data_IF_264123730320
#
_entry.id   IF_264123730320
#
_cell.length_a   1.000
_cell.length_b   1.000
_cell.length_c   1.000
_cell.angle_alpha   90.00
_cell.angle_beta   90.00
_cell.angle_gamma   90.00
#
_symmetry.space_group_name_H-M   'P 1'
#
loop_
_entity.id
_entity.type
_entity.pdbx_description
1 polymer ?
#
# COMPACT_ATOMS: atom_id res chain seq x y z
N UNK A 1 71.95 -36.28 -4.78
CA UNK A 1 70.69 -36.50 -3.68
C UNK A 1 70.04 -35.44 -3.88
N UNK A 2 69.59 -34.70 -5.05
CA UNK A 2 68.57 -33.29 -4.51
C UNK A 2 67.65 -33.32 -5.58
N UNK A 3 67.19 -34.70 -6.39
CA UNK A 3 65.96 -34.19 -7.11
C UNK A 3 64.60 -34.75 -6.62
N UNK A 4 64.72 -35.69 -5.64
CA UNK A 4 63.36 -35.80 -4.75
C UNK A 4 62.81 -34.79 -4.08
N UNK A 5 63.88 -33.69 -3.68
CA UNK A 5 62.77 -32.16 -3.12
C UNK A 5 62.51 -31.06 -4.29
N UNK A 6 62.65 -31.19 -4.88
CA UNK A 6 62.40 -30.29 -5.77
C UNK A 6 60.75 -30.55 -6.28
N UNK A 7 60.38 -31.83 -6.30
CA UNK A 7 58.84 -32.54 -6.82
C UNK A 7 58.00 -32.40 -5.55
N UNK A 8 58.90 -32.59 -4.14
CA UNK A 8 57.80 -32.40 -3.18
C UNK A 8 57.50 -30.81 -3.14
N UNK A 9 58.32 -29.59 -3.42
CA UNK A 9 57.61 -28.78 -3.68
C UNK A 9 57.02 -27.83 -4.69
N UNK A 10 56.97 -29.19 -5.41
CA UNK A 10 55.49 -28.21 -7.08
C UNK A 10 54.11 -29.36 -6.47
N UNK A 11 53.80 -30.05 -5.41
CA UNK A 11 53.16 -30.50 -4.99
C UNK A 11 52.30 -29.79 -3.93
N UNK A 12 52.78 -28.58 -3.39
CA UNK A 12 52.76 -28.05 -2.26
C UNK A 12 52.33 -26.61 -2.29
N UNK A 13 52.34 -26.40 -3.87
CA UNK A 13 51.38 -25.27 -5.00
C UNK A 13 50.13 -25.44 -5.22
N UNK A 14 49.52 -26.42 -4.39
CA UNK A 14 47.99 -26.49 -4.71
C UNK A 14 47.75 -25.28 -3.46
N UNK A 15 47.14 -24.49 -4.22
CA UNK A 15 46.32 -23.39 -3.55
C UNK A 15 45.74 -23.63 -2.16
N UNK A 16 46.40 -23.61 -1.29
CA UNK A 16 45.92 -22.95 -0.06
C UNK A 16 44.91 -22.02 0.32
N UNK A 17 43.85 -22.84 -0.31
CA UNK A 17 42.28 -21.91 0.03
C UNK A 17 42.21 -22.18 1.62
N UNK A 18 42.84 -21.25 2.33
CA UNK A 18 42.72 -21.16 3.53
C UNK A 18 40.87 -20.80 3.59
N UNK A 19 40.23 -21.83 4.35
CA UNK A 19 39.00 -21.61 3.84
C UNK A 19 38.24 -21.42 5.77
N UNK A 20 38.71 -20.15 5.56
CA UNK A 20 37.86 -19.61 6.70
C UNK A 20 36.47 -19.20 6.19
N UNK A 21 35.38 -20.34 6.42
CA UNK A 21 34.02 -19.71 6.26
C UNK A 21 33.81 -19.18 4.73
N UNK A 22 34.39 -19.34 3.92
CA UNK A 22 34.18 -18.37 2.30
C UNK A 22 32.97 -19.29 1.76
N UNK A 23 31.66 -19.30 1.39
CA UNK A 23 30.83 -19.96 1.09
C UNK A 23 31.25 -18.44 -0.15
N UNK A 24 32.20 -18.84 -0.94
CA UNK A 24 31.87 -18.08 -2.35
C UNK A 24 30.67 -17.82 -2.76
N UNK A 25 29.82 -16.73 -2.76
CA UNK A 25 28.83 -16.38 -3.45
C UNK A 25 29.26 -16.38 -4.77
N UNK A 26 29.03 -16.96 -6.06
CA UNK A 26 30.24 -17.07 -7.19
C UNK A 26 29.34 -15.31 -7.82
N UNK A 27 30.44 -14.89 -8.27
CA UNK A 27 30.54 -13.50 -9.37
C UNK A 27 29.08 -13.55 -10.26
N UNK A 28 28.27 -15.12 -10.47
CA UNK A 28 27.36 -14.97 -11.68
C UNK A 28 26.07 -15.11 -10.54
N UNK A 29 25.98 -14.80 -9.30
CA UNK A 29 24.30 -14.69 -9.14
C UNK A 29 23.72 -13.58 -9.45
N UNK A 30 22.46 -14.28 -10.42
CA UNK A 30 21.53 -13.32 -11.14
C UNK A 30 20.62 -12.87 -9.53
N UNK A 31 20.82 -12.71 -8.08
CA UNK A 31 20.33 -12.43 -7.65
C UNK A 31 21.06 -11.16 -6.73
N UNK A 32 19.80 -9.96 -7.11
CA UNK A 32 20.24 -8.95 -6.33
C UNK A 32 19.01 -8.60 -4.99
N UNK A 33 19.66 -8.74 -3.67
CA UNK A 33 19.27 -8.55 -2.70
C UNK A 33 18.55 -6.95 -2.92
N UNK A 34 19.25 -5.97 -3.27
CA UNK A 34 18.64 -4.75 -3.02
C UNK A 34 17.57 -4.52 -4.01
N UNK A 35 17.51 -5.41 -4.94
CA UNK A 35 16.57 -5.44 -6.15
C UNK A 35 15.13 -6.05 -5.57
N UNK A 36 15.16 -7.01 -4.96
CA UNK A 36 14.24 -7.52 -4.62
C UNK A 36 13.79 -6.81 -2.82
N UNK A 37 14.18 -6.19 -2.33
CA UNK A 37 14.46 -5.52 -1.33
C UNK A 37 13.42 -3.88 -2.01
N UNK A 38 14.06 -3.67 -2.87
CA UNK A 38 12.86 -2.24 -3.55
C UNK A 38 11.80 -2.81 -4.00
N UNK A 39 11.63 -3.70 -5.04
CA UNK A 39 10.30 -4.82 -5.21
C UNK A 39 9.51 -4.30 -4.06
N UNK A 40 10.18 -5.39 -3.37
CA UNK A 40 8.99 -5.21 -1.82
C UNK A 40 8.54 -4.33 -1.18
N UNK A 41 9.28 -3.19 -0.77
CA UNK A 41 9.18 -1.68 -0.54
C UNK A 41 8.28 -1.21 -1.54
N UNK A 42 8.51 -1.27 -2.64
CA UNK A 42 7.00 -0.44 -3.88
C UNK A 42 6.10 -1.25 -4.21
N UNK A 43 5.81 -2.44 -3.01
CA UNK A 43 4.38 -3.09 -2.80
C UNK A 43 4.02 -2.24 -1.76
N UNK A 44 4.57 -2.01 -0.90
CA UNK A 44 4.25 -1.60 0.66
C UNK A 44 3.49 -0.16 0.18
N UNK A 45 4.67 0.58 -0.23
CA UNK A 45 4.22 1.93 -0.64
C UNK A 45 2.73 2.07 -1.60
N UNK A 46 2.28 0.84 -2.49
CA UNK A 46 1.13 0.33 -3.23
C UNK A 46 0.14 0.47 -2.19
N UNK A 47 0.39 -0.63 -1.38
CA UNK A 47 -0.92 -0.58 -0.13
C UNK A 47 -0.96 0.71 0.57
N UNK A 48 -0.13 1.51 0.73
CA UNK A 48 -0.68 2.43 1.07
C UNK A 48 -1.20 3.81 0.52
N UNK A 49 -0.71 3.52 -0.44
CA UNK A 49 -1.58 4.23 -1.62
C UNK A 49 -3.32 3.73 -1.73
N UNK A 50 -3.63 2.72 -1.94
CA UNK A 50 -4.52 2.02 -1.64
C UNK A 50 -5.71 2.34 -0.48
N UNK A 51 -5.28 2.19 0.46
CA UNK A 51 -5.13 2.39 1.68
C UNK A 51 -6.07 4.06 1.69
N UNK A 52 -4.76 4.98 0.97
CA UNK A 52 -5.43 6.40 1.55
C UNK A 52 -6.23 6.77 -0.17
N UNK A 53 -6.53 6.08 -0.90
CA UNK A 53 -7.18 6.07 -1.84
C UNK A 53 -9.42 5.74 -1.26
N UNK A 54 -8.69 4.84 -0.60
CA UNK A 54 -10.14 4.18 -0.04
C UNK A 54 -10.54 4.73 1.11
N UNK A 55 -9.49 5.34 1.62
CA UNK A 55 -10.36 6.52 2.94
C UNK A 55 -10.92 8.00 1.87
N UNK A 56 -10.17 8.21 1.02
CA UNK A 56 -10.53 9.20 -0.19
C UNK A 56 -12.26 9.13 -0.37
N UNK A 57 -12.66 7.98 -0.83
CA UNK A 57 -13.77 7.51 -1.22
C UNK A 57 -13.43 6.81 -2.57
N UNK A 58 -12.14 6.44 -3.37
CA UNK A 58 -11.77 6.78 -5.01
C UNK A 58 -12.24 5.06 -4.87
N UNK A 59 -12.87 4.12 -4.75
CA UNK A 59 -13.23 2.97 -4.85
C UNK A 59 -12.75 1.98 -6.12
N UNK A 60 -12.82 2.47 -7.51
CA UNK A 60 -12.54 2.07 -8.72
C UNK A 60 -10.98 2.39 -9.03
N UNK A 61 -10.34 3.65 -7.96
CA UNK A 61 -8.79 3.76 -8.40
C UNK A 61 -8.32 3.13 -7.70
N UNK A 62 -8.93 2.99 -6.49
CA UNK A 62 -8.14 1.57 -4.99
C UNK A 62 -8.43 0.22 -5.77
N UNK A 63 -9.38 -0.35 -6.49
CA UNK A 63 -9.42 -1.14 -7.07
C UNK A 63 -8.71 -1.44 -8.33
N UNK A 64 -8.09 -0.45 -8.81
CA UNK A 64 -7.21 -0.75 -9.57
C UNK A 64 -5.99 -1.01 -9.57
N UNK A 65 -5.61 -0.36 -7.94
CA UNK A 65 -4.13 -0.51 -7.51
C UNK A 65 -4.07 -1.87 -6.45
N UNK A 66 -5.08 -2.16 -6.19
CA UNK A 66 -5.42 -3.66 -5.80
C UNK A 66 -4.40 -4.07 -6.76
N UNK A 67 -5.04 -4.41 -8.10
CA UNK A 67 -4.82 -5.37 -9.20
C UNK A 67 -3.63 -5.56 -9.24
N UNK A 68 -3.50 -4.51 -9.86
CA UNK A 68 -1.72 -4.07 -9.96
C UNK A 68 -0.98 -4.98 -8.93
N UNK A 69 -1.47 -4.18 -8.06
CA UNK A 69 -0.31 -4.42 -6.72
C UNK A 69 -0.63 -6.19 -6.02
N UNK A 70 -1.67 -6.92 -6.62
CA UNK A 70 -1.53 -8.19 -6.70
C UNK A 70 -0.52 -8.87 -7.58
N UNK A 71 -0.86 -8.19 -8.97
CA UNK A 71 0.13 -8.65 -9.99
C UNK A 71 1.44 -8.88 -9.89
N UNK A 72 2.11 -7.36 -9.28
CA UNK A 72 3.13 -7.32 -8.63
C UNK A 72 3.91 -8.31 -7.64
N UNK A 73 3.09 -8.30 -6.54
CA UNK A 73 3.38 -9.25 -5.91
C UNK A 73 3.68 -11.13 -6.33
N UNK A 74 3.03 -11.63 -6.98
CA UNK A 74 3.15 -12.39 -8.05
C UNK A 74 3.87 -12.38 -9.08
N UNK A 75 4.05 -11.25 -9.73
CA UNK A 75 5.40 -11.28 -10.40
C UNK A 75 6.63 -11.33 -9.61
N UNK A 76 6.92 -10.71 -8.32
CA UNK A 76 8.12 -10.88 -7.99
C UNK A 76 8.19 -12.27 -7.05
N UNK A 77 7.10 -12.86 -6.33
CA UNK A 77 7.17 -14.43 -6.26
C UNK A 77 7.31 -15.30 -6.95
N UNK A 78 7.06 -15.53 -8.09
CA UNK A 78 7.52 -16.52 -9.60
C UNK A 78 9.00 -15.84 -9.66
N UNK A 79 9.41 -14.47 -9.73
CA UNK A 79 10.70 -14.26 -10.18
C UNK A 79 12.02 -14.80 -8.92
N UNK A 80 11.10 -14.65 -7.75
CA UNK A 80 12.86 -15.08 -6.67
C UNK A 80 12.07 -16.94 -6.47
N UNK A 81 11.22 -17.33 -6.96
CA UNK A 81 10.56 -19.10 -6.36
C UNK A 81 11.95 -19.73 -6.35
N UNK A 82 13.04 -19.79 -7.53
CA UNK A 82 13.60 -20.69 -7.48
C UNK A 82 15.29 -20.36 -7.47
N UNK A 83 15.32 -19.33 -6.79
CA UNK A 83 16.71 -18.67 -6.20
C UNK A 83 17.49 -19.04 -5.23
N UNK A 84 18.62 -19.35 -4.86
CA UNK A 84 19.00 -20.14 -3.89
C UNK A 84 19.64 -18.71 -3.36
N UNK A 85 19.62 -18.51 -2.18
CA UNK A 85 20.30 -17.24 -1.79
C UNK A 85 21.66 -17.69 -1.37
N UNK A 86 22.51 -16.47 -1.12
CA UNK A 86 23.70 -16.85 -0.21
C UNK A 86 23.66 -17.01 1.22
N UNK A 87 24.22 -17.52 1.65
CA UNK A 87 24.06 -17.87 3.43
C UNK A 87 23.99 -16.93 3.62
N UNK A 88 24.65 -15.99 3.58
CA UNK A 88 24.68 -14.76 4.46
C UNK A 88 23.62 -13.88 3.83
N UNK A 89 22.75 -14.26 2.96
CA UNK A 89 21.51 -13.04 2.53
C UNK A 89 20.45 -14.09 2.45
N UNK A 90 20.36 -14.95 3.04
CA UNK A 90 18.98 -16.22 2.79
C UNK A 90 18.34 -16.01 3.81
N UNK A 91 18.46 -15.33 5.27
CA UNK A 91 17.56 -15.45 6.12
C UNK A 91 16.66 -13.59 5.62
N UNK A 92 17.56 -13.13 4.93
CA UNK A 92 16.84 -11.77 5.23
C UNK A 92 16.38 -12.03 3.43
N UNK A 93 16.37 -11.95 2.81
CA UNK A 93 15.77 -12.82 1.38
C UNK A 93 14.43 -13.44 1.61
N UNK A 94 14.60 -14.65 2.57
CA UNK A 94 13.33 -14.92 2.92
C UNK A 94 12.07 -14.35 4.19
N UNK A 95 12.89 -13.53 4.55
CA UNK A 95 12.22 -12.31 5.45
C UNK A 95 11.15 -11.29 4.40
N UNK A 96 11.86 -11.24 3.09
CA UNK A 96 11.55 -10.55 2.10
C UNK A 96 10.15 -11.20 1.61
N UNK A 97 10.37 -12.44 1.30
CA UNK A 97 9.80 -13.51 0.14
C UNK A 97 7.94 -13.73 1.28
N UNK A 98 8.27 -13.84 2.50
CA UNK A 98 7.44 -13.72 3.89
C UNK A 98 6.44 -12.56 3.46
N UNK A 99 7.38 -11.26 3.62
CA UNK A 99 6.60 -9.83 3.75
C UNK A 99 5.46 -10.19 1.98
N UNK A 100 5.89 -10.46 1.36
CA UNK A 100 5.13 -10.29 -0.23
C UNK A 100 3.49 -11.00 0.56
N UNK A 101 4.14 -12.58 1.15
CA UNK A 101 2.96 -13.34 1.31
C UNK A 101 1.87 -12.52 2.43
N UNK A 102 2.29 -11.81 3.04
CA UNK A 102 1.72 -11.12 4.13
C UNK A 102 0.91 -9.94 3.19
N UNK A 103 1.79 -8.99 2.26
CA UNK A 103 1.02 -8.08 1.21
C UNK A 103 0.11 -8.79 0.26
N UNK A 104 0.19 -10.02 0.10
CA UNK A 104 -0.72 -10.61 -0.53
C UNK A 104 -1.96 -10.72 -0.21
N UNK A 105 -2.04 -11.44 1.19
CA UNK A 105 -3.27 -11.50 1.94
C UNK A 105 -3.98 -9.79 2.35
N UNK A 106 -3.14 -9.21 2.49
CA UNK A 106 -3.70 -7.42 3.07
C UNK A 106 -4.21 -7.24 1.46
N UNK A 107 -3.95 -7.27 0.13
CA UNK A 107 -4.57 -6.88 -0.79
C UNK A 107 -5.64 -7.12 -1.16
N UNK A 108 -5.79 -8.64 -0.96
CA UNK A 108 -6.96 -9.41 -0.95
C UNK A 108 -8.24 -9.37 0.03
N UNK A 109 -7.82 -8.98 1.64
CA UNK A 109 -8.85 -8.50 1.73
C UNK A 109 -9.02 -7.00 1.58
N UNK A 110 -8.31 -6.07 1.42
CA UNK A 110 -8.81 -4.79 0.68
C UNK A 110 -9.78 -4.85 -0.23
N UNK A 111 -9.10 -5.85 -1.77
CA UNK A 111 -10.21 -5.92 -2.37
C UNK A 111 -11.57 -6.61 -2.36
N UNK A 112 -11.62 -7.18 -1.59
CA UNK A 112 -12.88 -7.99 -0.57
C UNK A 112 -13.81 -7.00 -0.62
N UNK A 113 -12.85 -5.95 0.43
CA UNK A 113 -13.69 -5.37 1.51
C UNK A 113 -14.12 -3.82 0.09
N UNK A 114 -13.58 -3.58 -0.92
CA UNK A 114 -14.08 -2.66 -1.77
C UNK A 114 -14.86 -2.54 -3.36
N UNK A 115 -14.55 -4.36 -3.54
CA UNK A 115 -16.03 -4.80 -4.13
C UNK A 115 -17.15 -5.07 -3.89
N UNK A 116 -17.20 -4.89 -2.48
CA UNK A 116 -18.81 -5.00 -2.10
C UNK A 116 -19.37 -3.67 -2.20
N UNK A 117 -19.44 -2.43 -3.00
CA UNK A 117 -20.01 -1.62 -2.95
C UNK A 117 -19.72 -1.16 -4.52
N UNK A 118 -20.84 -0.07 -5.13
CA UNK A 118 -20.30 0.78 -5.87
C UNK A 118 -19.35 1.67 -5.74
N UNK A 119 -19.55 2.89 -6.69
CA UNK A 119 -18.37 3.95 -6.80
C UNK A 119 -19.03 5.23 -5.77
N UNK A 120 -20.29 5.02 -6.35
CA UNK A 120 -21.10 6.37 -6.00
C UNK A 120 -21.38 5.81 -4.18
N UNK A 121 -22.27 4.61 -4.10
CA UNK A 121 -22.71 4.08 -3.10
C UNK A 121 -20.96 4.13 -1.63
N UNK A 122 -19.70 3.87 -2.63
CA UNK A 122 -18.87 3.96 -1.16
C UNK A 122 -18.11 5.37 -1.13
N UNK A 123 -18.45 6.39 -2.17
CA UNK A 123 -18.43 7.79 -1.75
C UNK A 123 -19.26 8.12 -0.81
N UNK A 124 -20.55 8.05 -0.79
CA UNK A 124 -21.54 8.33 0.00
C UNK A 124 -20.94 7.82 1.43
N UNK A 125 -21.33 6.43 1.80
CA UNK A 125 -20.53 5.80 3.17
C UNK A 125 -19.12 6.88 3.53
N UNK A 126 -18.55 6.86 2.96
CA UNK A 126 -17.09 7.76 3.33
C UNK A 126 -17.80 9.26 3.29
N UNK A 127 -18.52 9.77 2.93
CA UNK A 127 -18.94 11.26 3.08
C UNK A 127 -19.98 10.94 5.08
N UNK A 128 -20.60 10.15 4.68
CA UNK A 128 -21.18 9.72 6.03
C UNK A 128 -20.44 9.95 7.14
N UNK A 129 -18.64 9.01 7.11
CA UNK A 129 -18.07 8.70 8.09
C UNK A 129 -17.90 10.18 8.38
N UNK A 130 -17.04 10.78 7.44
CA UNK A 130 -16.52 11.99 7.58
C UNK A 130 -17.42 12.92 8.27
N UNK A 131 -18.92 13.17 8.13
CA UNK A 131 -19.95 13.69 8.60
C UNK A 131 -19.78 13.35 10.04
N UNK A 132 -19.81 12.27 10.79
CA UNK A 132 -20.13 11.59 11.60
C UNK A 132 -18.99 12.53 12.93
N UNK A 133 -17.86 12.33 12.26
CA UNK A 133 -16.64 12.56 13.17
C UNK A 133 -16.48 14.26 12.97
N UNK A 134 -17.35 14.99 12.24
CA UNK A 134 -17.36 16.25 12.66
C UNK A 134 -18.04 16.90 13.54
N UNK A 135 -19.17 16.25 13.68
CA UNK A 135 -20.45 16.27 14.63
C UNK A 135 -19.83 16.27 16.31
N UNK A 136 -18.84 15.49 16.43
CA UNK A 136 -17.93 15.46 17.50
C UNK A 136 -16.56 16.70 18.07
N UNK A 137 -16.46 16.82 17.11
CA UNK A 137 -15.07 18.38 17.07
C UNK A 137 -16.05 19.34 17.93
N UNK A 138 -14.86 19.98 18.41
CA UNK A 138 -15.71 21.26 19.57
C UNK A 138 -15.11 22.50 19.05
N UNK A 139 -14.39 22.80 18.40
CA UNK A 139 -13.54 24.17 17.78
C UNK A 139 -14.68 24.13 16.47
N UNK A 140 -15.47 25.60 16.71
CA UNK A 140 -16.46 26.18 16.26
C UNK A 140 -15.46 26.37 14.47
N UNK A 141 -14.25 26.81 14.61
CA UNK A 141 -14.05 26.91 13.37
C UNK A 141 -13.21 25.55 12.52
N UNK A 142 -13.19 24.87 12.84
CA UNK A 142 -12.64 23.66 12.50
C UNK A 142 -14.25 23.02 12.38
N UNK A 143 -14.77 22.78 13.06
CA UNK A 143 -15.87 22.19 12.92
C UNK A 143 -17.17 23.38 11.37
N UNK A 144 -16.97 24.44 11.34
CA UNK A 144 -17.33 25.20 10.14
C UNK A 144 -16.47 25.05 8.78
N UNK A 145 -15.19 24.83 8.64
CA UNK A 145 -14.06 24.57 7.74
C UNK A 145 -14.16 23.37 6.97
N UNK A 146 -14.68 22.10 8.04
CA UNK A 146 -15.00 20.69 7.82
C UNK A 146 -16.49 20.40 7.30
N UNK A 147 -17.13 20.64 7.53
CA UNK A 147 -19.06 21.10 7.10
C UNK A 147 -18.66 21.65 5.57
N UNK A 148 -18.47 23.01 5.23
CA UNK A 148 -18.35 23.56 4.29
C UNK A 148 -17.61 22.80 3.10
N UNK A 149 -16.17 21.91 3.65
CA UNK A 149 -15.38 20.92 2.81
C UNK A 149 -16.17 19.74 2.44
N UNK A 150 -17.02 19.35 3.35
CA UNK A 150 -17.94 18.07 3.48
C UNK A 150 -19.30 18.82 2.13
N UNK A 151 -19.59 19.55 2.33
CA UNK A 151 -20.74 20.25 1.04
C UNK A 151 -20.19 20.23 0.09
N UNK A 152 -19.04 21.06 -0.04
CA UNK A 152 -18.13 20.77 -1.43
C UNK A 152 -18.35 19.44 -1.74
N UNK A 153 -17.48 18.31 -1.48
CA UNK A 153 -17.52 17.12 -1.65
C UNK A 153 -18.78 16.16 -2.01
N UNK A 154 -20.04 16.40 -0.87
CA UNK A 154 -20.86 15.81 -1.59
C UNK A 154 -21.66 16.40 -2.91
N UNK A 155 -21.19 17.63 -3.19
CA UNK A 155 -22.09 18.15 -4.05
C UNK A 155 -21.40 17.34 -5.59
N UNK A 156 -19.71 17.84 -5.40
CA UNK A 156 -18.63 16.67 -6.46
C UNK A 156 -19.47 15.45 -6.49
N UNK A 157 -19.79 14.20 -5.51
CA UNK A 157 -20.16 13.58 -5.66
C UNK A 157 -21.04 13.37 -6.39
N UNK A 158 -22.70 14.16 -6.12
CA UNK A 158 -24.03 14.14 -6.88
C UNK A 158 -24.11 14.53 -8.54
N UNK A 159 -23.03 15.21 -8.48
CA UNK A 159 -22.74 15.40 -10.26
C UNK A 159 -21.98 14.38 -10.59
N UNK A 160 -21.78 13.06 -10.40
CA UNK A 160 -20.80 12.08 -10.93
C UNK A 160 -21.67 11.27 -11.50
N UNK A 161 -21.31 10.70 -12.51
CA UNK A 161 -22.12 10.00 -13.70
C UNK A 161 -22.32 8.34 -12.76
N UNK A 162 -21.40 8.28 -11.87
CA UNK A 162 -21.60 6.95 -11.25
C UNK A 162 -22.84 6.79 -10.15
N UNK A 163 -23.59 8.13 -9.89
CA UNK A 163 -24.74 8.52 -9.04
C UNK A 163 -26.35 8.22 -10.04
N UNK A 164 -26.69 7.01 -9.24
CA UNK A 164 -28.02 6.82 -9.76
C UNK A 164 -28.88 7.86 -9.16
N UNK A 165 -30.25 8.14 -9.40
CA UNK A 165 -31.27 9.28 -8.85
C UNK A 165 -31.67 8.78 -7.57
N UNK A 166 -31.49 7.55 -6.81
CA UNK A 166 -31.78 7.61 -5.51
C UNK A 166 -30.51 8.08 -4.57
N UNK A 167 -29.49 7.65 -5.37
CA UNK A 167 -28.04 8.45 -4.24
C UNK A 167 -27.70 9.66 -4.67
N UNK A 168 -28.39 10.60 -5.51
CA UNK A 168 -28.62 11.89 -5.86
C UNK A 168 -29.63 12.29 -4.97
N UNK A 169 -30.63 11.63 -4.90
CA UNK A 169 -32.07 12.47 -3.78
C UNK A 169 -31.16 12.19 -2.70
N UNK A 170 -30.68 11.17 -2.24
CA UNK A 170 -29.90 11.40 -0.82
C UNK A 170 -28.94 12.20 -0.40
N UNK A 171 -28.14 12.35 -1.27
CA UNK A 171 -27.02 13.32 -1.28
C UNK A 171 -27.64 14.16 -1.20
N UNK A 172 -29.00 15.07 -1.69
CA UNK A 172 -29.40 16.25 -2.44
C UNK A 172 -30.25 16.30 -0.62
N UNK A 173 -30.98 15.55 0.13
CA UNK A 173 -31.31 16.09 1.33
C UNK A 173 -30.03 15.98 2.42
N UNK A 174 -28.83 15.22 2.31
CA UNK A 174 -27.78 15.52 2.85
C UNK A 174 -27.10 17.21 2.90
N UNK A 175 -27.12 17.15 1.80
CA UNK A 175 -26.50 18.55 1.43
C UNK A 175 -27.59 19.68 2.21
N UNK A 176 -28.51 19.84 1.90
CA UNK A 176 -29.78 20.84 2.85
C UNK A 176 -29.55 20.25 4.12
N UNK A 177 -29.34 19.50 4.89
CA UNK A 177 -28.91 19.18 6.14
C UNK A 177 -27.54 20.04 6.66
N UNK A 178 -26.33 19.87 5.87
CA UNK A 178 -25.07 20.07 6.11
C UNK A 178 -25.58 21.72 5.89
N UNK A 179 -25.70 22.65 5.13
CA UNK A 179 -26.31 23.78 4.60
C UNK A 179 -27.08 24.45 5.27
N UNK A 180 -28.11 23.99 6.77
CA UNK A 180 -29.04 24.26 7.49
C UNK A 180 -27.45 23.83 9.27
N UNK A 181 -26.95 23.26 8.73
CA UNK A 181 -26.15 23.33 9.67
C UNK A 181 -24.86 24.33 9.51
N UNK A 182 -24.59 24.41 9.08
CA UNK A 182 -23.46 25.49 8.37
C UNK A 182 -24.29 26.91 8.74
N UNK A 183 -25.47 27.32 8.31
CA UNK A 183 -26.07 28.47 8.67
C UNK A 183 -26.09 28.66 10.12
N UNK A 184 -26.60 27.43 10.75
CA UNK A 184 -26.80 27.67 12.13
C UNK A 184 -25.28 28.40 12.90
N UNK A 185 -24.25 27.15 12.79
CA UNK A 185 -23.11 27.27 13.09
C UNK A 185 -22.68 29.11 12.91
N UNK A 186 -22.71 29.47 11.85
CA UNK A 186 -22.79 31.14 11.33
C UNK A 186 -23.82 31.77 12.39
N UNK A 187 -24.66 31.96 12.49
CA UNK A 187 -25.86 32.40 13.35
C UNK A 187 -25.02 32.44 14.92
N UNK A 188 -24.40 31.30 15.32
CA UNK A 188 -24.20 31.04 16.87
C UNK A 188 -22.98 31.84 17.24
N UNK A 189 -22.22 31.89 16.63
CA UNK A 189 -21.29 32.41 15.90
C UNK A 189 -20.91 34.13 16.68
N UNK A 190 -21.87 34.37 15.63
CA UNK A 190 -22.54 36.26 15.65
C UNK A 190 -23.18 36.25 17.47
N UNK A 191 -23.67 35.62 17.74
CA UNK A 191 -24.52 35.85 19.20
C UNK A 191 -23.78 35.57 20.44
N UNK A 192 -22.50 35.28 20.43
CA UNK A 192 -21.51 34.65 20.94
C UNK A 192 -20.40 35.64 21.21
#
# INVERSE_FOLDING_TARGET
MNLKLLILFILTFSSALASDGEYTCGSVQGFNFNTLSQKVLGVSYQIDKVKELKNSGLRSSALNLVQEGMSKVQSISEEYRSYEFCYSFSKRAQHKIDLLAKYKIELALLQKELKEFDDCTFAIMKLEEESKSISEESSFYEKFTQTSKTLTKAELIRRDYSCNQVQKEKLSHFLIEKNLLLSKLYKDSKNS
#
